data_IF_488020232422
#
_entry.id   IF_488020232422
#
_cell.length_a   1.000
_cell.length_b   1.000
_cell.length_c   1.000
_cell.angle_alpha   90.00
_cell.angle_beta   90.00
_cell.angle_gamma   90.00
#
_symmetry.space_group_name_H-M   'P 1'
#
loop_
_entity.id
_entity.type
_entity.pdbx_description
1 polymer ?
#
# COMPACT_ATOMS: atom_id res chain seq x y z
N UNK A 1 -8.23 -13.54 8.37
CA UNK A 1 -7.47 -14.91 9.36
C UNK A 1 -7.30 -13.98 10.69
N UNK A 2 -6.86 -14.99 11.68
CA UNK A 2 -6.68 -14.27 12.47
C UNK A 2 -5.36 -15.32 13.20
N UNK A 3 -4.31 -14.63 13.76
CA UNK A 3 -3.25 -15.00 14.67
C UNK A 3 -3.17 -13.94 15.64
N UNK A 4 -2.05 -14.16 16.39
CA UNK A 4 -1.45 -13.56 17.78
C UNK A 4 0.06 -13.78 17.95
N UNK A 5 0.54 -12.75 18.80
CA UNK A 5 1.62 -12.85 18.83
C UNK A 5 2.77 -13.86 19.62
N UNK A 6 3.60 -14.75 18.89
CA UNK A 6 3.22 -15.76 20.56
C UNK A 6 4.49 -15.53 21.48
N UNK A 7 5.04 -14.11 21.36
CA UNK A 7 5.88 -13.64 22.37
C UNK A 7 4.40 -12.86 23.42
N UNK A 8 3.34 -11.94 22.68
CA UNK A 8 2.75 -11.34 23.39
C UNK A 8 1.05 -11.84 23.28
N UNK A 9 0.99 -13.33 23.43
CA UNK A 9 -0.48 -13.48 23.06
C UNK A 9 -1.32 -13.18 23.63
N UNK A 10 -1.35 -12.58 24.99
CA UNK A 10 -2.81 -11.55 25.59
C UNK A 10 -2.84 -10.41 25.05
N UNK A 11 -1.88 -9.96 24.21
CA UNK A 11 -1.79 -8.19 23.89
C UNK A 11 -2.72 -8.33 22.31
N UNK A 12 -4.22 -8.12 22.87
CA UNK A 12 -5.52 -8.11 21.69
C UNK A 12 -5.04 -6.99 20.36
N UNK A 13 -4.12 -5.49 20.80
CA UNK A 13 -3.78 -5.22 19.55
C UNK A 13 -2.87 -5.65 19.15
N UNK A 14 -2.27 -6.77 18.94
CA UNK A 14 -1.08 -7.72 18.34
C UNK A 14 -1.71 -8.55 17.83
N UNK A 15 -3.08 -8.91 18.03
CA UNK A 15 -3.81 -9.92 17.12
C UNK A 15 -3.99 -9.65 15.34
N UNK A 16 -3.48 -9.85 14.64
CA UNK A 16 -3.07 -9.93 13.26
C UNK A 16 -4.42 -10.23 12.60
N UNK A 17 -5.75 -9.87 11.99
CA UNK A 17 -6.16 -10.05 11.19
C UNK A 17 -6.34 -9.41 9.84
N UNK A 18 -5.46 -10.22 9.44
CA UNK A 18 -5.29 -10.19 7.48
C UNK A 18 -5.65 -11.17 6.80
N UNK A 19 -6.01 -10.58 5.25
CA UNK A 19 -6.16 -11.70 4.23
C UNK A 19 -5.51 -12.29 3.40
N UNK A 20 -5.14 -13.44 3.74
CA UNK A 20 -4.36 -14.38 3.06
C UNK A 20 -4.82 -15.94 2.41
N UNK A 21 -4.21 -15.89 1.40
CA UNK A 21 -4.92 -17.02 0.54
C UNK A 21 -4.12 -18.40 0.77
N UNK A 22 -4.79 -19.87 1.09
CA UNK A 22 -4.74 -20.48 1.39
C UNK A 22 -4.95 -22.12 0.04
N UNK A 23 -4.08 -22.51 -0.23
CA UNK A 23 -3.93 -24.00 -1.07
C UNK A 23 -3.93 -24.92 -0.31
N UNK A 24 -5.04 -25.78 -0.25
CA UNK A 24 -5.30 -27.10 0.11
C UNK A 24 -4.14 -27.88 -0.46
N UNK A 25 -3.73 -28.71 0.07
CA UNK A 25 -2.42 -30.25 0.19
C UNK A 25 -3.24 -31.77 0.21
N UNK A 26 -4.40 -31.47 1.21
CA UNK A 26 -5.14 -32.60 1.45
C UNK A 26 -6.55 -32.39 2.03
N UNK A 27 -7.10 -33.03 2.94
CA UNK A 27 -8.34 -33.13 3.68
C UNK A 27 -8.07 -31.91 4.98
N UNK A 28 -7.17 -32.32 5.36
CA UNK A 28 -7.03 -31.36 6.51
C UNK A 28 -5.84 -30.87 6.46
N UNK A 29 -5.15 -30.57 5.47
CA UNK A 29 -3.40 -29.70 5.12
C UNK A 29 -3.68 -28.66 3.89
N UNK A 30 -3.35 -27.36 4.33
CA UNK A 30 -3.27 -26.31 3.49
C UNK A 30 -1.82 -25.95 3.53
N UNK A 31 -1.22 -25.09 2.61
CA UNK A 31 -0.07 -23.78 2.60
C UNK A 31 -0.67 -22.45 2.97
N UNK A 32 -0.31 -21.50 3.50
CA UNK A 32 -0.41 -20.26 3.39
C UNK A 32 0.69 -19.32 3.04
N UNK A 33 1.05 -18.42 2.51
CA UNK A 33 2.30 -17.37 2.22
C UNK A 33 2.02 -16.32 3.00
N UNK A 34 2.97 -16.13 4.02
CA UNK A 34 3.05 -15.00 4.48
C UNK A 34 4.66 -14.07 4.10
N UNK A 35 4.39 -13.19 3.99
CA UNK A 35 6.12 -12.50 3.83
C UNK A 35 6.12 -11.72 5.40
N UNK A 36 7.45 -11.95 5.72
CA UNK A 36 8.06 -11.38 7.73
C UNK A 36 7.46 -9.73 7.72
N UNK A 37 7.72 -9.02 6.52
CA UNK A 37 7.23 -7.59 6.58
C UNK A 37 5.93 -7.75 7.61
N UNK A 38 4.75 -8.62 6.93
CA UNK A 38 3.28 -8.63 7.15
C UNK A 38 3.16 -9.83 8.80
N UNK A 39 2.08 -9.20 9.34
CA UNK A 39 2.25 -9.56 10.87
C UNK A 39 2.18 -11.30 10.91
N UNK A 40 1.30 -11.47 10.33
CA UNK A 40 1.32 -13.12 10.06
C UNK A 40 2.40 -13.70 10.20
N UNK A 41 3.49 -13.22 9.32
CA UNK A 41 4.67 -13.15 9.17
C UNK A 41 5.97 -13.40 10.15
N UNK A 42 5.73 -12.22 10.84
CA UNK A 42 6.56 -11.92 12.22
C UNK A 42 6.36 -13.53 13.27
N UNK A 43 4.34 -13.54 13.13
CA UNK A 43 4.25 -14.54 13.95
C UNK A 43 4.67 -15.71 13.85
N UNK A 44 4.53 -16.12 12.68
CA UNK A 44 5.42 -17.23 11.71
C UNK A 44 6.80 -17.44 12.22
N UNK A 45 7.38 -16.28 12.25
CA UNK A 45 9.12 -16.54 12.53
C UNK A 45 9.03 -16.66 14.00
N UNK A 46 8.65 -16.02 14.66
CA UNK A 46 8.59 -15.83 16.27
C UNK A 46 8.29 -17.06 16.59
N UNK A 47 7.15 -18.18 15.85
CA UNK A 47 7.01 -19.22 16.14
C UNK A 47 8.07 -20.40 16.30
N UNK A 48 8.79 -19.97 14.91
CA UNK A 48 9.99 -20.72 14.30
C UNK A 48 11.46 -20.49 15.30
N UNK A 49 11.28 -19.41 16.03
CA UNK A 49 12.24 -18.48 16.34
C UNK A 49 12.64 -19.26 18.03
N UNK A 50 11.49 -19.55 18.41
CA UNK A 50 10.87 -19.64 19.67
C UNK A 50 10.31 -21.49 19.80
N UNK A 51 9.98 -22.07 18.95
CA UNK A 51 9.13 -22.91 19.22
C UNK A 51 8.12 -23.27 19.73
N UNK A 52 7.75 -22.21 19.74
CA UNK A 52 6.35 -21.85 20.59
C UNK A 52 4.99 -22.25 19.16
N UNK A 53 3.94 -22.98 19.79
CA UNK A 53 3.08 -23.23 18.98
C UNK A 53 2.47 -22.25 18.10
N UNK A 54 1.86 -21.82 17.12
CA UNK A 54 1.42 -20.64 16.03
C UNK A 54 -0.42 -21.70 15.94
N UNK A 55 -0.96 -21.18 16.33
CA UNK A 55 -2.82 -21.50 15.91
C UNK A 55 -3.08 -20.59 15.23
N UNK A 56 -3.77 -20.66 14.31
CA UNK A 56 -4.28 -19.75 13.57
C UNK A 56 -6.14 -19.59 13.77
N UNK A 57 -7.24 -18.92 13.00
CA UNK A 57 -8.60 -19.40 12.81
C UNK A 57 -8.71 -18.72 10.99
N UNK A 58 -8.93 -19.48 10.33
CA UNK A 58 -9.39 -18.43 9.36
C UNK A 58 -11.30 -18.71 9.11
N UNK A 59 -11.53 -17.45 9.02
CA UNK A 59 -13.08 -16.99 8.84
C UNK A 59 -13.84 -16.92 7.28
N UNK A 60 -14.69 -16.73 7.13
CA UNK A 60 -15.56 -17.10 6.11
C UNK A 60 -16.38 -16.43 6.46
N UNK A 61 -17.17 -15.66 5.48
CA UNK A 61 -18.71 -15.43 5.00
C UNK A 61 -18.63 -14.24 6.56
N UNK A 62 -17.13 -13.59 6.39
CA UNK A 62 -17.28 -12.27 7.24
C UNK A 62 -18.19 -11.11 7.14
N UNK A 63 -18.39 -10.23 8.09
CA UNK A 63 -18.98 -8.76 8.41
C UNK A 63 -18.12 -8.08 6.97
N UNK A 64 -19.20 -7.89 5.93
CA UNK A 64 -18.67 -7.18 4.35
C UNK A 64 -17.16 -5.91 4.91
N UNK A 65 -17.46 -5.59 5.75
CA UNK A 65 -16.59 -4.45 5.95
C UNK A 65 -15.27 -4.58 6.28
N UNK A 66 -14.82 -5.89 6.82
CA UNK A 66 -13.86 -6.78 6.94
C UNK A 66 -12.98 -7.11 6.06
N UNK A 67 -13.93 -7.07 4.61
CA UNK A 67 -12.97 -7.29 3.46
C UNK A 67 -12.34 -6.29 2.94
N UNK A 68 -12.92 -4.98 3.29
CA UNK A 68 -12.05 -3.68 2.99
C UNK A 68 -11.32 -3.17 4.47
N UNK A 69 -11.07 -3.22 5.67
CA UNK A 69 -10.61 -2.86 6.38
C UNK A 69 -9.12 -3.76 7.52
N UNK A 70 -10.05 -5.09 7.26
CA UNK A 70 -8.64 -6.40 7.46
C UNK A 70 -7.52 -6.24 6.28
N UNK A 71 -7.36 -5.27 5.54
CA UNK A 71 -5.95 -5.41 4.60
C UNK A 71 -5.92 -3.87 4.71
N UNK A 72 -6.07 -3.09 5.76
CA UNK A 72 -5.88 -1.93 5.71
C UNK A 72 -4.26 -1.59 6.78
N UNK A 73 -3.24 -0.98 5.85
CA UNK A 73 -1.96 -0.34 6.84
C UNK A 73 -2.23 -0.14 8.31
N UNK A 74 -2.45 -0.90 8.91
CA UNK A 74 -2.38 0.06 11.05
C UNK A 74 -1.19 -0.37 11.25
N UNK A 75 -0.83 0.36 12.62
CA UNK A 75 0.33 -0.35 13.80
C UNK A 75 0.48 -2.16 13.94
N UNK A 76 1.77 -2.05 14.34
CA UNK A 76 1.38 -3.86 15.15
C UNK A 76 0.88 -3.95 16.05
N UNK A 77 0.76 -3.06 16.91
CA UNK A 77 0.05 -2.96 18.14
C UNK A 77 -1.58 -2.42 18.13
N UNK A 78 -1.94 -2.14 16.83
CA UNK A 78 -3.30 -1.68 16.51
C UNK A 78 -4.35 -2.66 15.67
N UNK A 79 -5.57 -3.20 16.39
CA UNK A 79 -6.42 -4.04 16.08
C UNK A 79 -7.45 -3.64 14.84
N UNK A 80 -7.23 -4.66 13.83
CA UNK A 80 -7.90 -4.38 12.80
C UNK A 80 -9.54 -4.21 12.84
N UNK A 81 -9.88 -5.44 14.12
CA UNK A 81 -11.44 -4.71 14.76
C UNK A 81 -11.67 -3.27 15.41
N UNK A 82 -10.48 -3.02 16.03
CA UNK A 82 -10.86 -1.60 16.61
C UNK A 82 -10.67 -0.65 15.35
N UNK A 83 -10.47 -0.83 14.39
CA UNK A 83 -9.91 0.21 13.29
C UNK A 83 -11.38 -0.11 12.13
N UNK A 84 -11.53 -1.56 12.15
CA UNK A 84 -13.16 -1.75 11.40
C UNK A 84 -14.31 -0.98 11.93
N UNK A 85 -14.19 -0.89 13.25
CA UNK A 85 -15.17 -0.65 13.95
C UNK A 85 -15.42 0.93 14.25
N UNK A 86 -13.98 1.35 14.16
CA UNK A 86 -14.41 3.15 14.46
C UNK A 86 -14.78 3.09 12.75
N UNK A 87 -14.10 2.67 11.91
CA UNK A 87 -14.50 3.19 10.55
C UNK A 87 -16.19 3.08 9.91
N UNK A 88 -16.73 2.35 10.72
CA UNK A 88 -18.26 1.93 10.62
C UNK A 88 -18.99 2.48 11.18
N UNK A 89 -18.43 3.18 12.47
CA UNK A 89 -19.30 3.60 13.69
C UNK A 89 -19.98 2.47 14.29
N UNK A 90 -20.08 1.71 14.54
CA UNK A 90 -20.71 -0.12 14.91
C UNK A 90 -19.90 -0.63 15.59
N UNK A 91 -19.90 -0.90 16.74
CA UNK A 91 -19.19 -2.35 17.24
C UNK A 91 -19.30 -3.62 16.47
N UNK A 92 -17.98 -4.27 16.19
CA UNK A 92 -17.92 -5.71 16.02
C UNK A 92 -18.01 -6.41 16.72
N UNK A 93 -18.88 -7.47 16.73
CA UNK A 93 -19.08 -8.44 17.58
C UNK A 93 -18.18 -9.78 17.96
N UNK A 94 -17.93 -9.45 18.36
CA UNK A 94 -16.43 -10.99 18.89
C UNK A 94 -16.60 -12.08 19.49
N UNK A 95 -16.32 -13.32 19.26
CA UNK A 95 -16.77 -14.41 20.07
C UNK A 95 -14.93 -14.96 20.18
N UNK A 96 -14.71 -16.13 21.45
CA UNK A 96 -13.37 -17.15 21.51
C UNK A 96 -13.35 -18.24 20.29
N UNK A 97 -12.95 -18.50 20.13
CA UNK A 97 -12.49 -19.46 18.75
C UNK A 97 -11.84 -20.61 19.54
N UNK A 98 -12.22 -21.76 19.01
CA UNK A 98 -11.52 -23.15 19.66
C UNK A 98 -9.97 -23.26 20.25
N UNK A 99 -9.48 -22.70 19.33
CA UNK A 99 -7.87 -22.03 19.01
C UNK A 99 -7.37 -20.92 20.16
N UNK A 100 -8.60 -20.17 20.82
CA UNK A 100 -8.35 -19.10 21.79
C UNK A 100 -7.69 -17.63 21.19
N UNK A 101 -8.61 -17.76 20.09
CA UNK A 101 -8.22 -16.01 19.10
C UNK A 101 -9.87 -15.44 19.16
N UNK A 102 -9.61 -14.31 19.14
CA UNK A 102 -10.76 -13.49 19.20
C UNK A 102 -11.08 -13.48 17.56
N UNK A 103 -12.15 -14.27 17.05
CA UNK A 103 -12.66 -14.24 15.84
C UNK A 103 -14.11 -13.28 15.94
N UNK A 104 -14.76 -13.12 14.77
CA UNK A 104 -15.96 -12.50 14.53
C UNK A 104 -17.22 -13.63 14.82
N UNK A 105 -18.10 -12.88 15.59
CA UNK A 105 -19.60 -13.92 16.10
C UNK A 105 -19.95 -14.52 15.33
N UNK A 106 -20.50 -13.66 14.20
CA UNK A 106 -21.40 -14.03 12.83
C UNK A 106 -20.64 -14.68 11.61
N UNK A 107 -19.44 -15.16 11.77
CA UNK A 107 -18.79 -15.69 10.87
C UNK A 107 -19.43 -16.62 10.05
N UNK A 108 -19.49 -17.09 9.43
CA UNK A 108 -20.45 -18.20 8.40
C UNK A 108 -19.59 -19.62 8.62
N UNK A 109 -18.02 -19.21 8.08
CA UNK A 109 -17.09 -20.47 8.30
C UNK A 109 -15.87 -20.31 9.08
N UNK A 110 -15.45 -21.05 10.26
CA UNK A 110 -14.17 -20.77 11.14
C UNK A 110 -13.50 -22.12 10.91
N UNK A 111 -12.25 -22.09 10.16
CA UNK A 111 -11.24 -23.15 10.05
C UNK A 111 -10.26 -22.96 10.89
N UNK A 112 -10.32 -23.87 11.96
CA UNK A 112 -8.60 -23.48 13.21
C UNK A 112 -8.08 -24.68 12.52
N UNK A 113 -6.62 -24.27 12.83
CA UNK A 113 -5.20 -24.84 12.62
C UNK A 113 -4.21 -24.45 13.30
N UNK A 114 -3.19 -25.21 12.71
CA UNK A 114 -1.61 -25.05 13.77
C UNK A 114 -0.70 -25.24 12.34
N UNK A 115 0.38 -24.18 12.60
CA UNK A 115 1.25 -24.28 12.24
C UNK A 115 2.09 -25.45 12.49
N UNK A 116 2.74 -25.93 11.31
CA UNK A 116 3.23 -27.39 11.23
C UNK A 116 5.22 -26.75 11.41
N UNK A 117 5.44 -26.66 12.43
CA UNK A 117 7.17 -25.69 11.94
C UNK A 117 8.26 -26.52 11.38
N UNK A 118 8.49 -25.97 10.54
CA UNK A 118 9.59 -26.46 9.73
C UNK A 118 9.30 -26.90 8.22
N UNK A 119 8.06 -27.36 8.21
CA UNK A 119 7.26 -28.22 6.98
C UNK A 119 6.88 -27.16 6.19
N UNK A 120 6.93 -27.50 5.03
CA UNK A 120 7.17 -25.91 3.97
C UNK A 120 6.82 -27.06 2.58
N UNK A 121 5.53 -26.79 1.83
CA UNK A 121 5.30 -27.37 0.79
C UNK A 121 5.11 -26.35 -0.59
N UNK A 122 4.99 -27.17 -1.81
CA UNK A 122 4.82 -26.47 -3.16
C UNK A 122 3.65 -25.93 -3.20
N UNK A 123 3.21 -24.19 -2.91
CA UNK A 123 2.11 -23.13 -3.35
C UNK A 123 2.30 -22.94 -5.07
N UNK A 124 1.13 -22.74 -5.73
CA UNK A 124 1.19 -22.14 -6.96
C UNK A 124 1.33 -23.20 -7.87
N UNK A 125 1.28 -22.62 -9.58
CA UNK A 125 1.17 -21.61 -10.00
C UNK A 125 -0.59 -20.98 -9.21
N UNK A 126 -0.53 -20.31 -9.18
CA UNK A 126 -1.34 -18.91 -8.72
C UNK A 126 -1.76 -17.83 -9.75
N UNK A 127 -3.17 -17.50 -10.11
CA UNK A 127 -2.92 -16.16 -10.63
C UNK A 127 -3.38 -15.17 -9.76
N UNK A 128 -2.39 -14.48 -9.86
CA UNK A 128 -2.48 -12.68 -8.87
C UNK A 128 -3.35 -11.67 -9.41
N UNK A 129 -3.62 -10.34 -9.26
CA UNK A 129 -2.89 -9.32 -9.83
C UNK A 129 -1.74 -9.32 -9.87
N UNK A 130 -0.99 -8.75 -11.24
CA UNK A 130 -1.60 -8.16 -12.19
C UNK A 130 -2.43 -8.71 -12.98
N UNK A 131 -2.89 -10.00 -13.64
CA UNK A 131 -3.53 -10.61 -14.08
C UNK A 131 -2.07 -11.59 -14.69
N UNK A 132 -1.93 -11.82 -13.84
CA UNK A 132 0.02 -12.63 -14.64
C UNK A 132 -0.46 -13.94 -13.54
N UNK A 133 0.10 -15.36 -14.04
CA UNK A 133 0.16 -16.41 -12.86
C UNK A 133 1.79 -15.54 -12.59
N UNK A 134 1.80 -16.03 -10.77
CA UNK A 134 3.36 -16.33 -9.74
C UNK A 134 3.59 -17.78 -10.37
N UNK A 135 4.67 -18.19 -10.45
CA UNK A 135 5.51 -19.27 -10.30
C UNK A 135 5.41 -19.65 -8.93
N UNK A 136 5.47 -21.38 -8.72
CA UNK A 136 5.32 -22.40 -7.55
C UNK A 136 6.44 -21.81 -6.65
N UNK A 137 6.17 -21.84 -5.36
CA UNK A 137 7.44 -21.40 -4.20
C UNK A 137 7.12 -22.09 -3.27
N UNK A 138 8.18 -22.64 -2.01
CA UNK A 138 7.98 -23.05 -1.19
C UNK A 138 7.11 -22.30 -0.21
N UNK A 139 6.37 -22.98 0.70
CA UNK A 139 4.82 -22.22 2.03
C UNK A 139 5.10 -22.60 3.31
N UNK A 140 4.71 -22.10 4.26
CA UNK A 140 4.04 -22.66 5.14
C UNK A 140 3.12 -23.77 5.19
N UNK A 141 3.51 -24.55 5.99
CA UNK A 141 2.15 -25.87 5.94
C UNK A 141 1.33 -25.53 7.50
N UNK A 142 -0.02 -25.53 6.96
CA UNK A 142 -0.63 -25.54 8.33
C UNK A 142 -1.99 -27.00 8.57
N UNK A 143 -2.11 -27.55 9.66
CA UNK A 143 -3.08 -28.19 9.79
C UNK A 143 -4.14 -28.13 10.36
N UNK A 144 -5.01 -28.51 9.92
CA UNK A 144 -6.46 -28.31 10.56
C UNK A 144 -6.70 -28.71 11.32
N UNK A 145 -7.58 -28.56 12.58
CA UNK A 145 -7.76 -29.25 14.11
C UNK A 145 -9.40 -29.04 14.00
N UNK A 146 -9.92 -28.39 13.51
CA UNK A 146 -11.46 -28.10 13.63
C UNK A 146 -11.53 -26.86 12.46
N UNK A 147 -13.60 -27.74 12.16
CA UNK A 147 -14.37 -26.67 10.81
C UNK A 147 -15.79 -26.56 11.89
N UNK A 148 -15.85 -25.21 12.12
CA UNK A 148 -16.92 -25.07 12.55
C UNK A 148 -17.82 -23.92 11.59
N UNK A 149 -19.06 -23.77 11.73
CA UNK A 149 -19.94 -23.33 10.77
C UNK A 149 -21.98 -23.10 11.22
N UNK A 150 -21.90 -22.05 10.58
CA UNK A 150 -23.55 -21.92 10.84
C UNK A 150 -24.33 -22.69 10.04
N UNK A 151 -25.48 -22.76 10.21
CA UNK A 151 -26.63 -23.79 9.61
C UNK A 151 -27.00 -23.35 8.03
N UNK A 152 -26.82 -23.48 7.33
CA UNK A 152 -26.60 -23.72 5.85
C UNK A 152 -24.97 -22.88 5.05
N UNK A 153 -24.13 -22.60 5.73
CA UNK A 153 -22.82 -21.81 5.62
C UNK A 153 -22.66 -20.99 4.11
N UNK A 154 -22.65 -20.03 4.58
CA UNK A 154 -22.23 -19.35 2.81
C UNK A 154 -20.70 -19.26 2.35
N UNK A 155 -20.15 -19.75 1.36
CA UNK A 155 -18.84 -19.71 1.05
C UNK A 155 -18.26 -18.29 0.47
N UNK A 156 -17.97 -17.60 1.44
CA UNK A 156 -17.40 -16.36 0.38
C UNK A 156 -16.05 -16.73 -0.44
N UNK A 157 -15.64 -16.29 -1.48
CA UNK A 157 -14.69 -16.21 -2.36
C UNK A 157 -14.26 -14.83 -3.05
N UNK A 158 -12.94 -14.69 -3.15
CA UNK A 158 -12.88 -13.48 -3.60
C UNK A 158 -11.60 -13.81 -5.11
N UNK A 159 -12.45 -13.22 -6.18
CA UNK A 159 -11.45 -13.64 -7.69
C UNK A 159 -10.77 -12.67 -7.30
N UNK A 160 -9.11 -12.62 -7.94
CA UNK A 160 -8.24 -11.64 -8.72
C UNK A 160 -7.65 -12.28 -10.06
N UNK A 161 -7.47 -11.66 -10.43
CA UNK A 161 -6.63 -11.27 -11.91
C UNK A 161 -6.63 -10.36 -12.98
N UNK A 162 -7.00 -10.48 -13.89
CA UNK A 162 -6.98 -9.33 -15.19
C UNK A 162 -8.54 -8.84 -15.26
N UNK A 163 -8.43 -7.42 -14.82
CA UNK A 163 -9.85 -7.06 -14.99
C UNK A 163 -9.85 -6.09 -13.63
N UNK A 164 -11.45 -4.87 -13.36
CA UNK A 164 -11.59 -5.15 -12.57
C UNK A 164 -12.37 -6.06 -11.35
N UNK A 165 -11.57 -6.81 -10.37
CA UNK A 165 -12.37 -7.57 -9.35
C UNK A 165 -12.44 -6.81 -8.12
N UNK A 166 -13.29 -7.82 -7.42
CA UNK A 166 -13.48 -7.16 -5.48
C UNK A 166 -12.28 -6.86 -5.31
N UNK A 167 -10.83 -7.90 -5.68
CA UNK A 167 -9.59 -6.91 -4.95
C UNK A 167 -9.64 -5.92 -5.20
N UNK A 168 -9.94 -5.42 -6.69
CA UNK A 168 -9.43 -4.15 -7.29
C UNK A 168 -9.81 -2.90 -6.69
N UNK A 169 -11.19 -3.62 -6.44
CA UNK A 169 -12.95 -2.57 -5.62
C UNK A 169 -12.54 -2.18 -4.21
N UNK A 170 -12.10 -3.55 -3.52
CA UNK A 170 -12.03 -3.20 -2.13
C UNK A 170 -10.76 -2.78 -1.78
N UNK A 171 -9.65 -3.15 -2.27
CA UNK A 171 -8.08 -3.32 -2.05
C UNK A 171 -7.46 -1.96 -2.04
N UNK A 172 -7.60 -1.60 -3.48
CA UNK A 172 -7.26 -0.69 -4.36
C UNK A 172 -7.81 1.23 -3.15
N UNK A 173 -8.68 1.22 -2.61
CA UNK A 173 -8.84 1.96 -2.16
C UNK A 173 -7.43 1.92 -0.93
N UNK A 174 -7.50 1.20 -0.67
CA UNK A 174 -6.43 0.46 0.89
C UNK A 174 -4.87 1.28 0.39
N UNK A 175 -4.53 0.89 -0.58
CA UNK A 175 -3.31 1.71 -1.74
C UNK A 175 -3.11 3.48 -1.50
N UNK A 176 -4.91 3.68 -1.88
CA UNK A 176 -5.05 5.20 -2.16
C UNK A 176 -4.83 6.24 -0.74
N UNK A 177 -5.58 5.60 -0.24
CA UNK A 177 -5.73 6.68 1.14
C UNK A 177 -4.47 6.44 1.93
N UNK A 178 -3.29 5.54 2.86
CA UNK A 178 -2.45 6.06 2.70
C UNK A 178 -1.87 6.89 2.49
N UNK A 179 -1.58 6.70 0.38
CA UNK A 179 -0.71 8.36 0.09
C UNK A 179 -1.17 8.89 0.05
N UNK A 180 -2.80 9.00 0.33
CA UNK A 180 -2.94 10.66 0.14
C UNK A 180 -2.75 11.15 1.57
N UNK A 181 -3.07 10.09 2.49
CA UNK A 181 -2.76 10.87 4.51
C UNK A 181 -1.39 11.70 4.00
N UNK A 182 -0.28 10.66 3.72
CA UNK A 182 1.13 11.19 3.95
C UNK A 182 1.36 12.50 2.99
N UNK A 183 0.90 12.32 1.61
CA UNK A 183 0.85 13.54 0.74
C UNK A 183 0.14 14.82 1.18
N UNK A 184 -1.26 14.46 1.66
CA UNK A 184 -1.97 15.92 2.18
C UNK A 184 -1.38 16.30 3.21
N UNK A 185 -0.51 15.56 3.86
CA UNK A 185 -0.31 16.57 4.66
C UNK A 185 0.82 17.16 5.07
N UNK A 186 1.36 16.66 4.37
CA UNK A 186 3.27 17.35 3.85
C UNK A 186 2.82 18.73 2.88
N UNK A 187 1.85 17.90 1.52
CA UNK A 187 1.66 19.16 0.72
C UNK A 187 0.28 19.17 0.42
N UNK A 188 -0.58 20.15 1.14
CA UNK A 188 -1.88 21.13 0.79
C UNK A 188 -2.20 20.69 -0.32
N UNK A 189 -1.48 21.22 -1.10
CA UNK A 189 -1.98 21.17 -2.57
C UNK A 189 -2.23 19.89 -3.62
N UNK A 190 -2.09 18.57 -2.60
CA UNK A 190 -2.36 17.19 -3.29
C UNK A 190 -4.13 17.67 -3.07
N UNK A 191 -4.60 17.14 -4.11
CA UNK A 191 -6.21 17.09 -4.21
C UNK A 191 -6.64 16.43 -4.01
N UNK A 192 -6.21 15.08 -4.63
CA UNK A 192 -6.56 13.81 -4.91
C UNK A 192 -5.60 12.56 -4.99
N UNK A 193 -5.50 11.21 -5.00
CA UNK A 193 -4.76 9.74 -4.99
C UNK A 193 -5.49 8.91 -5.62
N UNK A 194 -5.59 8.51 -6.89
CA UNK A 194 -6.41 7.47 -7.21
C UNK A 194 -4.77 6.18 -7.68
N UNK A 195 -4.93 5.41 -6.59
CA UNK A 195 -4.49 4.07 -6.76
C UNK A 195 -5.19 2.83 -6.99
N UNK A 196 -5.91 3.05 -7.71
CA UNK A 196 -7.06 1.73 -8.08
C UNK A 196 -6.56 0.96 -9.35
N UNK A 197 -6.20 1.26 -10.22
CA UNK A 197 -5.78 0.38 -11.31
C UNK A 197 -4.48 -0.34 -11.30
N UNK A 198 -5.20 -1.28 -10.86
CA UNK A 198 -4.08 -3.53 -10.55
C UNK A 198 -3.46 -2.81 -9.40
N UNK A 199 -3.88 -2.47 -7.96
CA UNK A 199 -3.62 -1.83 -6.93
C UNK A 199 -2.42 -1.42 -6.86
N UNK A 200 -2.58 -0.22 -7.67
CA UNK A 200 -1.06 0.74 -7.79
C UNK A 200 -0.60 1.13 -8.58
N UNK A 201 -0.23 0.03 -9.34
CA UNK A 201 1.02 -0.34 -10.18
C UNK A 201 0.44 0.73 -11.38
N UNK A 202 -0.44 1.05 -11.84
CA UNK A 202 -0.74 2.86 -12.45
C UNK A 202 -1.31 3.55 -11.15
N UNK A 203 -0.59 4.70 -10.21
CA UNK A 203 -1.54 5.31 -9.79
C UNK A 203 -1.65 7.07 -10.41
N UNK A 204 -2.49 7.90 -10.17
CA UNK A 204 -2.88 9.64 -10.73
C UNK A 204 -3.43 9.95 -10.06
N UNK A 205 -2.19 11.12 -9.56
CA UNK A 205 -2.29 11.85 -8.62
C UNK A 205 -2.50 13.43 -8.92
N UNK A 206 -3.57 14.38 -8.88
CA UNK A 206 -4.17 15.56 -8.72
C UNK A 206 -3.55 16.24 -8.04
N UNK A 207 -2.84 17.85 -8.21
CA UNK A 207 -2.31 18.64 -7.27
C UNK A 207 -2.20 20.23 -8.36
N UNK A 208 -2.73 20.88 -7.09
CA UNK A 208 -2.30 22.29 -7.49
C UNK A 208 -0.92 22.73 -7.83
N UNK A 209 -0.25 22.96 -8.77
CA UNK A 209 1.12 23.44 -8.61
C UNK A 209 1.17 24.59 -8.20
N UNK A 210 2.19 24.86 -7.35
CA UNK A 210 3.03 26.21 -7.32
C UNK A 210 3.95 27.16 -8.07
N UNK A 211 4.84 26.12 -8.41
CA UNK A 211 5.76 26.41 -9.37
C UNK A 211 6.59 25.55 -10.25
N UNK A 212 7.25 25.65 -11.43
CA UNK A 212 7.56 24.54 -12.50
C UNK A 212 8.00 23.62 -11.51
N UNK A 213 8.07 22.12 -12.20
CA UNK A 213 8.44 21.53 -11.85
C UNK A 213 7.46 20.13 -10.33
N UNK A 214 7.25 21.44 -9.57
CA UNK A 214 6.19 20.81 -7.73
C UNK A 214 5.64 19.74 -7.85
N UNK A 215 4.96 19.23 -9.80
CA UNK A 215 4.68 17.77 -9.53
C UNK A 215 5.31 16.69 -9.29
N UNK A 216 6.45 16.97 -10.39
CA UNK A 216 7.44 15.88 -10.01
C UNK A 216 8.45 15.22 -8.76
N UNK A 217 8.13 16.43 -8.10
CA UNK A 217 8.87 16.46 -6.23
C UNK A 217 7.76 15.68 -5.55
N UNK A 218 6.42 16.46 -5.43
CA UNK A 218 4.97 15.28 -5.23
C UNK A 218 4.93 13.77 -5.52
N UNK A 219 5.37 13.70 -6.86
CA UNK A 219 5.35 12.12 -7.42
C UNK A 219 6.76 11.66 -6.69
N UNK A 220 7.94 12.33 -6.73
CA UNK A 220 9.40 11.50 -5.89
C UNK A 220 8.37 11.49 -4.38
N UNK A 221 7.89 12.12 -3.73
CA UNK A 221 7.22 12.18 -2.50
C UNK A 221 6.55 10.65 -2.47
N UNK A 222 5.22 10.39 -3.27
CA UNK A 222 4.70 9.68 -3.47
C UNK A 222 5.42 8.41 -3.83
N UNK A 223 6.52 7.95 -4.76
CA UNK A 223 7.13 7.24 -4.44
C UNK A 223 8.07 5.90 -3.55
N UNK A 224 8.32 7.19 -2.29
CA UNK A 224 8.95 7.19 -0.37
C UNK A 224 7.75 6.99 0.53
N UNK A 225 6.42 6.72 -0.15
CA UNK A 225 5.94 6.12 1.13
C UNK A 225 5.76 4.79 1.07
N UNK A 226 5.42 4.09 2.18
CA UNK A 226 5.67 2.55 2.44
C UNK A 226 4.88 2.07 1.36
N UNK A 227 3.71 2.17 1.09
CA UNK A 227 2.89 1.37 -0.32
C UNK A 227 3.19 2.27 -1.55
N UNK A 228 3.95 3.79 -1.50
CA UNK A 228 4.40 3.92 -3.05
C UNK A 228 5.49 3.19 -3.50
N UNK A 229 6.46 3.01 -3.13
CA UNK A 229 7.72 2.64 -2.79
C UNK A 229 7.52 1.07 -3.46
N UNK A 230 6.43 0.33 -3.07
CA UNK A 230 6.01 -0.61 -3.77
C UNK A 230 5.27 -1.05 -4.57
N UNK A 231 4.31 -0.39 -4.84
CA UNK A 231 3.00 -0.27 -5.61
C UNK A 231 3.25 0.23 -6.56
N UNK A 232 4.02 1.62 -7.03
CA UNK A 232 3.49 3.05 -7.38
C UNK A 232 4.58 2.85 -8.52
N UNK A 233 4.36 1.95 -9.73
CA UNK A 233 5.36 1.55 -10.72
C UNK A 233 5.00 2.83 -12.07
N UNK A 234 3.53 2.99 -12.20
CA UNK A 234 3.72 3.87 -12.84
C UNK A 234 3.06 5.73 -12.29
N UNK A 235 3.50 6.86 -12.75
CA UNK A 235 2.34 7.38 -11.83
C UNK A 235 1.81 8.49 -12.49
N UNK A 236 0.79 9.16 -13.08
CA UNK A 236 0.68 10.52 -13.69
C UNK A 236 0.21 11.50 -12.98
N UNK A 237 0.38 12.41 -13.49
CA UNK A 237 0.51 13.76 -12.38
C UNK A 237 -0.72 14.50 -13.29
N UNK A 238 -1.42 15.01 -12.72
CA UNK A 238 -2.55 15.53 -13.18
C UNK A 238 -2.60 17.26 -12.71
N UNK A 239 -3.11 18.34 -13.36
CA UNK A 239 -3.93 19.59 -12.03
C UNK A 239 -4.83 19.10 -11.14
N UNK A 240 -5.07 20.19 -10.67
CA UNK A 240 -6.46 20.34 -9.58
C UNK A 240 -7.52 20.37 -10.11
N UNK A 241 -7.90 20.65 -11.46
CA UNK A 241 -9.05 20.67 -12.45
C UNK A 241 -9.39 19.28 -12.74
N UNK A 242 -8.39 18.27 -13.04
CA UNK A 242 -8.64 16.95 -13.72
C UNK A 242 -8.96 15.79 -12.30
N UNK A 243 -10.07 15.63 -12.35
CA UNK A 243 -10.34 14.22 -11.20
C UNK A 243 -9.97 13.23 -12.18
N UNK A 244 -8.82 12.41 -11.01
CA UNK A 244 -7.77 11.35 -11.58
C UNK A 244 -8.79 9.95 -11.26
N UNK A 245 -10.12 9.82 -10.71
CA UNK A 245 -11.05 8.52 -10.67
C UNK A 245 -11.69 8.54 -12.39
N UNK A 246 -11.60 9.78 -13.28
CA UNK A 246 -12.39 10.00 -14.39
C UNK A 246 -10.99 9.99 -15.49
N UNK A 247 -10.90 8.63 -16.28
CA UNK A 247 -9.88 8.30 -17.03
C UNK A 247 -10.18 9.07 -18.72
N UNK A 248 -11.27 9.71 -18.57
CA UNK A 248 -11.42 10.32 -20.19
C UNK A 248 -10.81 11.97 -19.56
N UNK A 249 -10.86 12.38 -18.27
CA UNK A 249 -10.40 13.82 -18.49
C UNK A 249 -8.66 13.64 -18.17
N UNK A 250 -8.10 11.98 -17.36
CA UNK A 250 -7.24 11.82 -17.37
C UNK A 250 -6.09 11.99 -18.96
N UNK A 251 -6.98 11.21 -19.36
CA UNK A 251 -6.53 10.83 -20.95
C UNK A 251 -6.16 11.85 -21.71
N UNK A 252 -7.49 12.61 -21.56
CA UNK A 252 -7.45 14.16 -21.88
C UNK A 252 -5.75 15.17 -21.41
N UNK A 253 -6.03 15.48 -20.27
CA UNK A 253 -4.65 15.72 -19.60
C UNK A 253 -3.47 15.61 -20.19
N UNK A 254 -3.36 14.39 -20.31
CA UNK A 254 -2.39 13.68 -20.45
C UNK A 254 -1.68 13.66 -22.58
N UNK A 255 -2.80 13.86 -23.30
CA UNK A 255 -2.71 13.90 -24.51
C UNK A 255 -2.59 15.66 -24.94
N UNK A 256 -2.83 16.42 -24.14
CA UNK A 256 -2.25 17.73 -24.60
C UNK A 256 -1.59 18.53 -23.01
N UNK A 257 -1.20 18.37 -22.31
CA UNK A 257 -0.43 19.22 -21.02
C UNK A 257 1.07 18.69 -21.41
N UNK A 258 1.31 17.36 -21.58
CA UNK A 258 2.78 16.54 -21.41
C UNK A 258 3.40 17.26 -23.00
N UNK A 259 4.89 17.06 -22.45
CA UNK A 259 5.92 17.65 -23.11
C UNK A 259 6.95 15.75 -23.11
N UNK A 260 8.17 16.01 -23.90
CA UNK A 260 8.83 15.06 -23.97
C UNK A 260 9.88 15.42 -22.58
N UNK A 261 10.33 16.07 -22.25
CA UNK A 261 10.86 16.52 -21.00
C UNK A 261 10.08 16.80 -19.42
N UNK A 262 8.89 16.07 -19.90
CA UNK A 262 8.06 16.33 -18.61
C UNK A 262 7.73 14.59 -18.36
N UNK A 263 8.39 13.38 -18.62
CA UNK A 263 8.65 12.51 -18.35
C UNK A 263 9.77 11.73 -17.76
N UNK A 264 9.37 11.14 -16.58
CA UNK A 264 10.83 10.74 -16.18
C UNK A 264 10.30 9.51 -15.70
N UNK A 265 12.22 8.29 -16.05
CA UNK A 265 12.03 7.26 -15.40
C UNK A 265 13.43 6.78 -14.59
N UNK A 266 12.74 6.08 -13.37
CA UNK A 266 13.75 5.87 -12.09
C UNK A 266 13.78 4.33 -12.74
N UNK A 267 15.00 4.17 -12.58
CA UNK A 267 15.38 2.72 -13.16
C UNK A 267 16.13 1.90 -11.95
N UNK A 268 16.38 1.02 -11.97
CA UNK A 268 16.76 0.24 -10.84
C UNK A 268 16.20 -0.19 -9.46
N UNK A 269 14.59 0.46 -9.37
CA UNK A 269 14.24 0.57 -8.40
C UNK A 269 13.90 -0.47 -7.58
N UNK A 270 13.40 -0.33 -6.10
CA UNK A 270 12.70 -1.53 -5.37
C UNK A 270 11.23 -1.23 -6.18
N UNK A 271 10.61 -2.75 -5.98
CA UNK A 271 9.32 -3.25 -6.51
C UNK A 271 8.93 -4.05 -6.24
N UNK A 272 7.29 -4.31 -6.28
CA UNK A 272 6.80 -5.50 -5.89
C UNK A 272 7.31 -6.86 -6.68
N UNK A 273 7.60 -8.03 -5.80
CA UNK A 273 8.43 -9.11 -6.22
C UNK A 273 7.15 -9.72 -8.09
N UNK A 274 5.83 -9.16 -7.83
CA UNK A 274 5.28 -10.06 -9.41
C UNK A 274 4.58 -8.71 -10.09
N UNK A 275 5.70 -8.11 -10.05
CA UNK A 275 5.25 -7.02 -11.65
C UNK A 275 5.89 -7.99 -12.68
N UNK A 276 5.16 -8.61 -13.78
CA UNK A 276 5.04 -9.26 -14.51
C UNK A 276 6.26 -8.86 -15.90
N UNK A 277 6.31 -7.15 -15.47
CA UNK A 277 7.36 -7.15 -16.74
C UNK A 277 8.88 -6.76 -15.95
N UNK A 278 8.96 -7.09 -15.11
CA UNK A 278 10.50 -7.01 -14.01
C UNK A 278 10.92 -8.00 -14.68
N UNK A 279 12.30 -7.30 -15.05
CA UNK A 279 13.74 -8.45 -15.45
C UNK A 279 14.09 -8.90 -13.91
N UNK A 280 14.17 -8.64 -13.32
CA UNK A 280 14.66 -9.07 -12.06
C UNK A 280 13.37 -8.85 -10.75
N UNK A 281 13.07 -10.00 -10.36
CA UNK A 281 11.63 -9.54 -9.47
C UNK A 281 12.15 -9.25 -8.16
N UNK A 282 11.34 -8.29 -7.51
CA UNK A 282 11.54 -7.09 -6.73
C UNK A 282 12.66 -5.88 -6.88
N UNK A 283 12.98 -5.67 -8.33
CA UNK A 283 13.62 -4.33 -9.01
C UNK A 283 12.81 -4.13 -10.30
N UNK A 284 12.51 -3.30 -10.63
CA UNK A 284 11.95 -2.54 -11.40
C UNK A 284 12.12 -1.04 -11.77
N UNK A 285 11.13 -0.07 -12.19
CA UNK A 285 11.78 1.00 -12.43
C UNK A 285 10.24 2.30 -11.95
N UNK A 286 9.68 3.25 -11.79
CA UNK A 286 9.25 4.21 -12.26
C UNK A 286 8.96 5.05 -13.19
N UNK A 287 7.93 5.41 -13.61
CA UNK A 287 7.69 5.88 -14.74
C UNK A 287 6.80 7.47 -14.23
N UNK A 288 7.22 8.66 -14.29
CA UNK A 288 6.10 9.37 -13.77
C UNK A 288 5.81 10.01 -15.39
N UNK A 289 4.82 10.82 -15.18
CA UNK A 289 4.64 11.76 -16.62
C UNK A 289 3.81 12.63 -15.65
N UNK A 290 4.48 13.82 -16.35
CA UNK A 290 3.80 14.98 -15.51
C UNK A 290 2.72 15.75 -16.73
N UNK A 291 1.72 15.54 -16.78
CA UNK A 291 0.52 15.93 -17.10
C UNK A 291 -0.12 17.12 -16.75
N UNK A 292 0.62 17.80 -15.96
CA UNK A 292 -0.27 19.11 -14.94
C UNK A 292 0.51 20.35 -16.30
N UNK A 293 -0.12 21.43 -15.94
CA UNK A 293 -0.30 22.78 -17.12
C UNK A 293 1.01 23.46 -16.55
N UNK A 294 1.52 23.84 -17.97
CA UNK A 294 3.00 24.02 -17.93
C UNK A 294 2.99 25.49 -17.07
N UNK A 295 4.25 25.83 -16.07
CA UNK A 295 4.52 26.91 -14.89
C UNK A 295 5.85 27.66 -16.07
N UNK A 296 6.19 28.28 -16.32
CA UNK A 296 7.82 28.57 -16.38
C UNK A 296 8.32 28.52 -14.97
N UNK A 297 9.54 28.57 -14.90
CA UNK A 297 9.89 28.96 -14.03
C UNK A 297 10.03 30.25 -13.11
N UNK A 298 9.91 29.87 -12.07
CA UNK A 298 10.31 31.30 -11.01
C UNK A 298 10.60 33.13 -11.13
N UNK A 299 10.24 33.82 -11.54
CA UNK A 299 10.64 35.18 -11.71
C UNK A 299 11.66 36.27 -10.97
N UNK A 300 11.41 35.82 -9.66
CA UNK A 300 12.23 36.07 -8.59
C UNK A 300 13.17 35.39 -8.39
N UNK A 301 14.05 35.04 -8.91
CA UNK A 301 15.33 34.26 -8.91
C UNK A 301 16.30 35.15 -10.06
N UNK A 302 16.79 35.57 -9.52
CA UNK A 302 18.31 36.37 -10.37
C UNK A 302 18.83 35.61 -10.60
N UNK A 303 20.05 35.95 -11.54
CA UNK A 303 21.25 35.37 -11.15
C UNK A 303 22.32 34.86 -10.77
N UNK A 304 22.10 33.19 -10.20
CA UNK A 304 22.66 32.51 -9.16
C UNK A 304 23.47 31.91 -9.32
N UNK A 305 25.02 33.52 -9.02
CA UNK A 305 26.02 33.09 -9.27
C UNK A 305 27.13 32.04 -8.18
N UNK A 306 27.91 31.17 -8.75
CA UNK A 306 28.06 30.52 -8.20
C UNK A 306 29.68 30.97 -7.39
N UNK A 307 29.76 31.17 -5.96
CA UNK A 307 31.43 31.27 -5.10
C UNK A 307 31.71 32.91 -5.46
N UNK A 308 31.54 33.46 -5.98
CA UNK A 308 31.51 35.30 -6.01
C UNK A 308 30.53 35.82 -5.82
N UNK A 309 30.63 36.50 -4.92
CA UNK A 309 29.99 37.42 -4.20
C UNK A 309 28.93 38.16 -4.85
N UNK A 310 27.89 38.45 -5.17
CA UNK A 310 27.23 39.09 -6.59
C UNK A 310 27.66 40.42 -6.68
N UNK A 311 28.01 40.75 -7.95
CA UNK A 311 28.42 41.75 -7.96
C UNK A 311 27.71 42.96 -9.19
N UNK A 312 27.25 44.52 -8.39
CA UNK A 312 26.50 45.49 -10.00
C UNK A 312 25.83 45.97 -9.60
N UNK A 313 25.55 47.03 -9.73
CA UNK A 313 24.86 48.72 -9.28
C UNK A 313 23.63 48.68 -8.47
N UNK A 314 23.08 47.77 -8.91
CA UNK A 314 21.92 47.46 -8.14
C UNK A 314 22.03 46.92 -6.79
N UNK A 315 23.15 45.59 -6.96
CA UNK A 315 23.26 44.89 -5.65
C UNK A 315 24.48 45.44 -4.50
N UNK A 316 25.24 46.46 -5.20
CA UNK A 316 26.30 47.14 -4.32
C UNK A 316 25.01 48.39 -3.82
N UNK A 317 24.79 48.87 -4.38
CA UNK A 317 23.78 49.93 -3.86
C UNK A 317 22.77 49.45 -2.80
N UNK A 318 22.09 48.33 -2.70
CA UNK A 318 21.16 47.46 -1.91
C UNK A 318 22.40 47.19 -0.81
N UNK A 319 23.35 46.40 -0.76
CA UNK A 319 24.58 46.18 0.10
C UNK A 319 25.12 47.32 0.83
N UNK A 320 25.19 48.77 0.51
CA UNK A 320 25.52 49.61 1.45
C UNK A 320 24.39 50.13 1.84
N UNK A 321 23.05 50.00 1.29
CA UNK A 321 22.06 49.99 2.55
C UNK A 321 22.02 49.15 3.52
N UNK A 322 22.07 48.21 3.39
CA UNK A 322 21.42 47.33 4.80
C UNK A 322 23.48 48.22 5.23
N UNK A 323 23.89 48.08 5.25
CA UNK A 323 25.32 48.13 6.11
C UNK A 323 25.01 49.43 6.68
N UNK A 324 24.63 50.70 6.43
CA UNK A 324 23.99 51.55 6.50
C UNK A 324 22.83 51.64 7.71
N UNK A 325 21.47 50.89 7.80
CA UNK A 325 20.66 50.14 8.41
C UNK A 325 21.66 49.86 9.62
N UNK A 326 22.44 48.76 9.64
CA UNK A 326 23.11 48.34 11.20
C UNK A 326 23.87 48.65 11.14
N UNK A 327 24.57 49.90 11.07
CA UNK A 327 24.85 50.57 11.71
C UNK A 327 26.78 50.41 11.68
N UNK A 328 27.17 49.79 10.62
CA UNK A 328 28.39 49.51 10.29
C UNK A 328 29.41 50.72 9.94
N UNK A 329 29.58 51.40 10.37
CA UNK A 329 30.82 52.57 10.03
C UNK A 329 31.88 51.49 10.01
#
# INVERSE_FOLDING_TARGET
MVSRDPNDPDNFGKQNVGIYRIQPHGPDEFTLMSVPIHDMGRHMQAAEETGKPLKIAVMLGNHPAMAMFAATPIGYDESEYAYASAMMGSPIELTESGNGLDIQAHAEIVIEAEYIHGRREFEGPFGEFPGSYSGVRRAPMFKVTAVSHRKNPIFENIYIGRGWTEHDTLIGLNTSAPIYAVLKKEFPEVVAVNALYQHGLTGIIAVKNRFAGFAKSIALRALSTPHGLMYLKNLIMVDADVDPFDLNQVMWALSVRTRASDIMVLNDMAMIMIDPAAVNPGKGHHLIIDATTHMPPDPIGGDVEIVSPPSGPAIDALAARIRALQGAN
#
